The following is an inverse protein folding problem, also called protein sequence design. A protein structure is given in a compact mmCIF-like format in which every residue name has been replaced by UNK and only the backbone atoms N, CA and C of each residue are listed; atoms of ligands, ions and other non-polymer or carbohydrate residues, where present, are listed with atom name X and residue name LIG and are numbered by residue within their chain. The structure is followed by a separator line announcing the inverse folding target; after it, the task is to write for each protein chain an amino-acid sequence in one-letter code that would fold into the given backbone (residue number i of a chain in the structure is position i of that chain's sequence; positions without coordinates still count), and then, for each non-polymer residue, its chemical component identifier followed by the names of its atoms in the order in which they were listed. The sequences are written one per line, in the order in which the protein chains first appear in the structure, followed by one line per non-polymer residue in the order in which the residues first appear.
data_IF_011135058330
#
_entry.id   IF_011135058330
#
_cell.length_a   1.000
_cell.length_b   1.000
_cell.length_c   1.000
_cell.angle_alpha   90.00
_cell.angle_beta   90.00
_cell.angle_gamma   90.00
#
_symmetry.space_group_name_H-M   'P 1'
#
loop_
_entity.id
_entity.type
_entity.pdbx_description
1 polymer ?
#
# COMPACT_ATOMS: atom_id res chain seq x y z
N UNK A 1 59.63 25.03 -28.24
CA UNK A 1 60.11 24.88 -26.80
C UNK A 1 58.10 24.98 -26.40
N UNK A 2 57.44 24.21 -25.69
CA UNK A 2 56.72 24.24 -24.72
C UNK A 2 55.32 23.74 -25.87
N UNK A 3 54.39 23.01 -24.90
CA UNK A 3 53.63 22.24 -25.51
C UNK A 3 51.86 21.99 -25.47
N UNK A 4 51.13 21.44 -26.52
CA UNK A 4 50.00 20.96 -26.26
C UNK A 4 49.45 20.59 -24.94
N UNK A 5 47.92 20.62 -24.38
CA UNK A 5 47.02 20.55 -23.97
C UNK A 5 46.83 20.63 -22.33
N UNK A 6 45.75 20.94 -21.66
CA UNK A 6 44.08 19.66 -21.80
C UNK A 6 43.17 20.25 -21.85
N UNK A 7 41.85 19.93 -22.40
CA UNK A 7 40.65 20.49 -22.24
C UNK A 7 40.02 19.56 -20.84
N UNK A 8 40.23 20.63 -19.61
CA UNK A 8 39.62 19.82 -18.52
C UNK A 8 38.00 19.20 -18.69
N UNK A 9 38.15 17.87 -19.09
CA UNK A 9 36.60 17.11 -18.87
C UNK A 9 36.04 17.61 -17.25
N UNK A 10 35.22 18.50 -16.83
CA UNK A 10 34.94 18.52 -15.17
C UNK A 10 33.86 17.85 -15.37
N UNK A 11 33.30 16.94 -16.11
CA UNK A 11 32.14 15.96 -15.62
C UNK A 11 32.53 14.51 -14.85
N UNK A 12 33.26 15.08 -13.84
CA UNK A 12 33.37 14.08 -12.80
C UNK A 12 33.68 14.29 -11.29
N UNK A 13 33.07 15.68 -11.16
CA UNK A 13 34.02 15.94 -9.83
C UNK A 13 32.33 16.61 -8.79
N UNK A 14 31.00 16.30 -9.25
CA UNK A 14 29.90 16.83 -8.20
C UNK A 14 29.31 15.19 -7.99
N UNK A 15 30.35 14.31 -7.79
CA UNK A 15 29.08 13.75 -7.13
C UNK A 15 28.41 14.07 -5.44
N UNK A 16 27.17 14.35 -6.00
CA UNK A 16 25.83 15.09 -4.76
C UNK A 16 26.59 14.54 -3.77
N UNK A 17 27.28 14.94 -2.78
CA UNK A 17 27.16 14.64 -1.30
C UNK A 17 26.25 14.52 -0.83
N UNK A 18 25.23 14.82 -1.14
CA UNK A 18 23.43 14.57 -0.51
C UNK A 18 22.81 13.24 -2.03
N UNK A 19 23.79 12.49 -1.44
CA UNK A 19 23.16 11.02 -2.23
C UNK A 19 21.94 11.06 -0.46
N UNK A 20 20.81 11.48 -0.62
CA UNK A 20 20.10 11.83 0.71
C UNK A 20 19.43 10.43 0.61
N UNK A 21 20.54 9.38 1.48
CA UNK A 21 19.57 8.24 2.82
C UNK A 21 18.37 9.30 3.83
N UNK A 22 18.13 10.30 3.11
CA UNK A 22 17.10 11.53 3.91
C UNK A 22 16.11 11.11 3.11
N UNK A 23 14.67 10.55 3.50
CA UNK A 23 13.29 10.81 3.13
C UNK A 23 13.05 12.05 2.66
N UNK A 24 12.79 12.47 1.63
CA UNK A 24 12.11 13.44 1.10
C UNK A 24 10.58 12.87 0.89
N UNK A 25 9.69 13.75 1.17
CA UNK A 25 8.36 13.49 1.68
C UNK A 25 7.49 13.56 -0.24
N UNK A 26 6.19 13.13 -0.45
CA UNK A 26 5.62 12.84 -1.71
C UNK A 26 5.81 13.83 -2.42
N UNK A 27 5.39 14.95 -1.69
CA UNK A 27 5.04 16.26 -2.19
C UNK A 27 6.40 16.89 -3.06
N UNK A 28 7.04 16.83 -2.17
CA UNK A 28 8.74 17.23 -2.53
C UNK A 28 9.65 16.61 -3.67
N UNK A 29 8.80 15.41 -3.78
CA UNK A 29 9.97 14.62 -4.65
C UNK A 29 9.42 14.53 -5.86
N UNK A 30 10.26 14.15 -6.98
CA UNK A 30 10.34 14.63 -7.82
C UNK A 30 10.29 15.98 -8.78
N UNK A 31 10.88 16.95 -7.62
CA UNK A 31 10.76 18.53 -8.15
C UNK A 31 11.99 19.06 -8.47
N UNK A 32 12.28 19.96 -9.47
CA UNK A 32 13.25 20.69 -9.53
C UNK A 32 13.21 21.76 -8.12
N UNK A 33 14.76 21.91 -7.64
CA UNK A 33 14.83 22.89 -6.64
C UNK A 33 16.06 23.49 -6.81
N UNK A 34 16.38 24.77 -5.80
CA UNK A 34 17.75 26.01 -5.83
C UNK A 34 17.79 25.44 -5.08
N UNK A 35 18.96 24.88 -4.74
CA UNK A 35 20.41 24.21 -4.00
C UNK A 35 21.27 25.70 -3.66
N UNK A 36 21.19 26.06 -2.13
CA UNK A 36 21.94 27.54 -1.80
C UNK A 36 23.10 26.77 -1.47
N UNK A 37 24.77 27.07 -1.75
CA UNK A 37 26.24 26.08 -1.38
C UNK A 37 26.72 27.69 -1.80
N UNK A 38 27.87 27.37 -0.83
CA UNK A 38 28.96 28.55 -0.73
C UNK A 38 29.70 28.96 -2.08
N UNK A 39 29.14 28.30 -2.91
CA UNK A 39 29.28 28.31 -3.99
C UNK A 39 28.29 29.07 -5.20
N UNK A 40 27.28 29.87 -4.44
CA UNK A 40 25.82 30.13 -5.06
C UNK A 40 24.61 29.29 -5.31
N UNK A 41 23.70 29.47 -5.73
CA UNK A 41 22.52 28.89 -6.11
C UNK A 41 22.44 27.51 -7.40
N UNK A 42 22.40 26.29 -7.41
CA UNK A 42 22.01 25.84 -8.36
C UNK A 42 20.89 25.14 -8.48
N UNK A 43 20.27 24.34 -9.65
CA UNK A 43 19.23 23.84 -9.74
C UNK A 43 19.60 22.45 -9.70
N UNK A 44 18.59 21.86 -9.26
CA UNK A 44 19.08 20.52 -8.79
C UNK A 44 17.20 19.63 -8.48
N UNK A 45 17.26 18.17 -9.18
CA UNK A 45 16.46 17.35 -9.00
C UNK A 45 16.65 16.38 -7.91
N UNK A 46 15.24 16.46 -6.94
CA UNK A 46 14.55 15.64 -6.06
C UNK A 46 14.58 14.52 -6.50
N UNK A 47 14.93 13.13 -5.03
CA UNK A 47 14.68 11.85 -5.90
C UNK A 47 13.57 11.85 -5.97
N UNK A 48 13.08 10.29 -6.82
CA UNK A 48 11.92 10.33 -7.56
C UNK A 48 11.97 8.64 -7.28
N UNK A 49 10.98 8.37 -6.42
CA UNK A 49 10.89 7.00 -5.59
C UNK A 49 9.98 5.98 -6.44
N UNK A 50 10.42 4.61 -7.12
CA UNK A 50 9.72 3.98 -7.62
C UNK A 50 8.42 3.27 -7.09
N UNK A 51 7.17 2.57 -7.42
CA UNK A 51 6.13 2.34 -6.83
C UNK A 51 6.78 0.48 -5.71
N UNK A 52 7.22 0.30 -6.39
CA UNK A 52 8.23 -0.56 -5.53
C UNK A 52 8.68 0.04 -4.03
N UNK A 53 9.19 1.12 -4.01
CA UNK A 53 9.82 2.00 -2.28
C UNK A 53 8.36 2.04 -1.67
N UNK A 54 7.29 2.66 -2.54
CA UNK A 54 6.41 3.00 -1.61
C UNK A 54 5.42 1.89 -1.87
N UNK A 55 5.56 1.59 -0.88
CA UNK A 55 4.44 0.29 -0.57
C UNK A 55 3.54 -0.04 0.61
N UNK A 56 2.94 -0.73 0.37
CA UNK A 56 2.08 -1.78 1.46
C UNK A 56 2.37 -3.08 1.97
N UNK A 57 2.69 -3.79 2.36
CA UNK A 57 2.74 -5.11 2.44
C UNK A 57 2.11 -5.63 3.81
N UNK A 58 0.88 -6.24 3.55
CA UNK A 58 -0.06 -6.95 4.41
C UNK A 58 -0.28 -8.57 4.95
N UNK A 59 0.05 -8.99 5.82
CA UNK A 59 0.05 -10.34 6.30
C UNK A 59 -1.37 -10.34 7.01
N UNK A 60 -2.28 -11.66 7.09
CA UNK A 60 -3.60 -10.89 7.58
C UNK A 60 -3.69 -12.77 8.05
N UNK A 61 -3.95 -13.04 9.08
CA UNK A 61 -4.15 -14.82 9.45
C UNK A 61 -5.88 -14.92 9.72
N UNK A 62 -6.77 -15.20 9.28
CA UNK A 62 -7.91 -15.61 10.34
C UNK A 62 -8.39 -16.91 10.43
N UNK A 63 -8.68 -17.39 11.97
CA UNK A 63 -9.05 -18.80 11.99
C UNK A 63 -10.70 -18.54 12.23
N UNK A 64 -10.89 -19.29 10.99
CA UNK A 64 -12.83 -19.57 11.50
C UNK A 64 -13.24 -20.52 12.06
N UNK A 65 -13.85 -19.64 12.42
CA UNK A 65 -15.20 -20.87 13.41
C UNK A 65 -16.53 -20.28 13.07
N UNK A 66 -17.38 -21.82 13.96
CA UNK A 66 -18.63 -21.63 13.97
C UNK A 66 -19.68 -21.52 14.84
N UNK A 67 -18.73 -21.76 16.11
CA UNK A 67 -19.85 -21.61 17.58
C UNK A 67 -19.01 -20.24 18.39
N UNK A 68 -17.56 -19.86 17.54
CA UNK A 68 -17.26 -18.55 18.42
C UNK A 68 -17.48 -17.45 17.48
N UNK A 69 -16.63 -16.17 18.36
CA UNK A 69 -16.29 -15.04 17.28
C UNK A 69 -14.77 -15.64 16.59
N UNK A 70 -14.53 -15.09 15.18
CA UNK A 70 -13.85 -15.37 14.64
C UNK A 70 -12.12 -14.41 14.79
N UNK A 71 -11.38 -15.02 15.07
CA UNK A 71 -9.52 -14.54 15.56
C UNK A 71 -9.48 -13.79 14.14
N UNK A 72 -8.95 -12.77 14.20
CA UNK A 72 -7.99 -12.25 12.53
C UNK A 72 -7.41 -11.48 13.89
N UNK A 73 -5.96 -11.63 13.21
CA UNK A 73 -4.73 -10.91 13.02
C UNK A 73 -3.78 -10.09 11.80
N UNK A 74 -3.77 -8.61 11.96
CA UNK A 74 -3.31 -8.37 11.08
C UNK A 74 -2.05 -7.47 10.93
N UNK A 75 -1.17 -7.98 10.05
CA UNK A 75 0.52 -6.64 10.47
C UNK A 75 0.17 -6.29 8.82
N UNK A 76 0.61 -4.90 8.97
CA UNK A 76 0.94 -4.14 7.82
C UNK A 76 1.78 -3.70 7.43
N UNK A 77 3.18 -3.61 6.94
CA UNK A 77 4.00 -2.54 6.86
C UNK A 77 4.05 -1.40 5.91
N UNK A 78 3.86 -0.57 6.00
CA UNK A 78 3.70 0.93 5.12
C UNK A 78 5.17 1.52 4.91
N UNK A 79 5.66 2.27 3.63
CA UNK A 79 7.31 2.91 3.11
C UNK A 79 6.79 4.06 2.48
N UNK A 80 8.03 4.99 2.59
CA UNK A 80 8.03 5.89 2.00
C UNK A 80 6.68 6.73 1.77
N UNK A 81 6.09 7.11 0.88
CA UNK A 81 4.88 7.83 0.69
C UNK A 81 3.83 7.18 1.42
N UNK A 82 3.45 6.19 1.39
CA UNK A 82 2.43 5.24 2.28
C UNK A 82 2.75 5.32 3.97
N UNK A 83 4.35 5.26 3.99
CA UNK A 83 4.66 5.49 5.19
C UNK A 83 3.82 6.74 5.45
N UNK A 84 4.18 7.92 4.49
CA UNK A 84 3.66 9.21 4.83
C UNK A 84 2.27 9.63 5.04
N UNK A 85 1.34 8.77 4.42
CA UNK A 85 0.20 8.66 4.58
C UNK A 85 -0.67 8.24 5.95
N UNK A 86 0.55 7.28 6.61
CA UNK A 86 0.20 6.79 7.95
C UNK A 86 0.41 7.07 8.98
N UNK A 87 1.49 8.23 8.96
CA UNK A 87 2.17 9.53 9.83
C UNK A 87 0.65 9.84 10.75
N UNK A 88 -0.36 10.51 10.27
CA UNK A 88 -1.66 10.67 11.16
C UNK A 88 -2.14 9.21 12.20
N UNK A 89 -2.20 8.12 11.75
CA UNK A 89 -2.57 7.06 12.57
C UNK A 89 -0.94 7.38 13.57
N UNK A 90 -0.14 6.82 13.16
CA UNK A 90 1.16 6.74 14.01
C UNK A 90 1.37 8.06 15.45
N UNK A 91 0.80 9.20 14.62
CA UNK A 91 0.65 10.37 16.03
C UNK A 91 -0.54 10.52 16.37
N UNK A 92 -1.44 9.67 16.13
CA UNK A 92 -3.03 9.52 16.89
C UNK A 92 -2.77 9.20 18.15
N UNK A 93 -3.74 10.10 19.73
CA UNK A 93 -4.27 8.96 20.33
C UNK A 93 -4.73 7.90 20.15
N UNK A 94 -4.37 6.58 21.24
CA UNK A 94 -4.62 5.14 20.84
C UNK A 94 -6.69 5.19 20.82
N UNK A 95 -7.07 6.56 21.46
CA UNK A 95 -8.63 6.70 21.01
C UNK A 95 -8.74 6.75 19.59
N UNK A 96 -8.51 7.77 19.00
CA UNK A 96 -8.68 8.04 18.14
C UNK A 96 -7.96 6.76 16.64
N UNK A 97 -6.91 6.68 16.87
CA UNK A 97 -6.60 5.25 16.60
C UNK A 97 -7.90 4.57 16.49
N UNK A 98 -8.16 3.91 17.78
CA UNK A 98 -8.99 2.83 17.56
C UNK A 98 -10.25 3.00 17.02
N UNK A 99 -10.98 4.54 17.05
CA UNK A 99 -12.37 5.11 16.49
C UNK A 99 -11.77 4.99 14.60
N UNK A 100 -10.62 5.35 13.98
CA UNK A 100 -10.51 5.51 12.83
C UNK A 100 -10.18 3.86 12.21
N UNK A 101 -9.58 3.00 12.78
CA UNK A 101 -9.40 1.73 12.96
C UNK A 101 -10.62 1.17 12.35
N UNK A 102 -11.66 1.48 13.56
CA UNK A 102 -12.93 0.43 13.13
C UNK A 102 -14.04 1.49 12.32
N UNK A 103 -13.56 2.68 11.59
CA UNK A 103 -14.12 3.32 10.44
C UNK A 103 -13.65 2.72 9.38
N UNK A 104 -12.67 2.24 9.60
CA UNK A 104 -12.27 2.30 7.99
C UNK A 104 -11.68 0.34 7.79
N UNK A 105 -11.13 -0.30 8.32
CA UNK A 105 -10.82 -1.26 8.37
C UNK A 105 -11.77 -2.31 7.39
N UNK A 106 -13.05 -2.12 7.55
CA UNK A 106 -14.26 -3.01 6.69
C UNK A 106 -15.22 -3.88 6.99
N UNK A 107 -14.14 -4.83 8.31
CA UNK A 107 -14.34 -5.67 9.14
C UNK A 107 -15.98 -5.53 9.68
N UNK A 108 -17.16 -6.32 9.87
CA UNK A 108 -18.15 -6.31 10.43
C UNK A 108 -18.21 -6.92 11.85
N UNK A 109 -18.55 -5.80 12.86
CA UNK A 109 -18.94 -6.44 13.83
C UNK A 109 -17.87 -7.04 14.63
N UNK A 110 -16.42 -5.79 14.51
CA UNK A 110 -14.73 -5.92 14.57
C UNK A 110 -15.04 -5.90 16.89
N UNK A 111 -14.34 -6.75 17.51
CA UNK A 111 -13.97 -5.88 18.35
C UNK A 111 -12.14 -6.05 18.56
N UNK A 112 -11.61 -5.23 18.80
CA UNK A 112 -10.09 -4.97 18.96
C UNK A 112 -9.35 -4.76 19.80
N UNK A 113 -8.93 -6.41 19.98
CA UNK A 113 -7.97 -6.14 21.21
C UNK A 113 -6.46 -5.91 21.10
N UNK A 114 -6.20 -5.71 20.35
CA UNK A 114 -4.28 -5.13 20.14
C UNK A 114 -4.23 -4.21 19.38
N UNK A 115 -4.25 -2.96 19.41
CA UNK A 115 -4.04 -2.37 18.41
C UNK A 115 -2.35 -1.29 18.37
N UNK A 116 -1.48 -1.51 17.47
CA UNK A 116 -0.41 -0.72 17.71
C UNK A 116 0.34 -0.37 16.13
N UNK A 117 0.69 0.95 16.43
CA UNK A 117 1.68 1.62 15.08
C UNK A 117 2.89 2.06 15.92
N UNK A 118 3.75 1.65 14.96
CA UNK A 118 4.99 1.71 15.26
C UNK A 118 6.08 2.61 14.14
N UNK A 119 7.20 2.90 14.51
CA UNK A 119 8.09 3.37 13.54
C UNK A 119 9.10 2.35 14.32
N UNK A 120 10.10 1.26 13.73
CA UNK A 120 10.73 0.43 14.40
C UNK A 120 11.90 1.06 13.86
N UNK A 121 12.33 2.28 13.22
CA UNK A 121 13.76 2.66 12.92
C UNK A 121 13.53 4.14 12.17
N UNK A 122 13.97 4.80 13.54
CA UNK A 122 13.13 6.87 12.95
C UNK A 122 14.23 7.06 12.00
N UNK A 123 15.39 6.56 11.43
CA UNK A 123 16.19 7.08 9.83
C UNK A 123 15.22 6.29 8.80
N UNK A 124 14.46 5.64 8.89
CA UNK A 124 13.85 4.73 7.87
C UNK A 124 12.07 5.26 7.63
N UNK A 125 11.77 5.72 6.87
CA UNK A 125 9.85 6.17 5.98
C UNK A 125 9.52 4.73 6.59
N UNK A 126 9.46 4.12 7.36
CA UNK A 126 8.98 2.59 7.74
C UNK A 126 7.92 2.98 9.05
N UNK A 127 6.34 2.30 9.12
CA UNK A 127 5.84 2.53 9.69
C UNK A 127 5.39 0.25 9.70
N UNK A 128 4.99 0.24 11.07
CA UNK A 128 4.50 -0.99 11.09
C UNK A 128 3.31 -1.27 11.94
N UNK A 129 2.10 -1.22 11.88
CA UNK A 129 0.72 -1.45 12.23
C UNK A 129 0.69 -3.26 12.54
N UNK A 130 0.25 -3.38 13.77
CA UNK A 130 -0.44 -4.67 14.42
C UNK A 130 -1.80 -4.84 14.96
N UNK A 131 -2.41 -5.31 14.45
CA UNK A 131 -4.32 -5.55 14.96
C UNK A 131 -4.52 -6.92 15.22
N UNK A 132 -5.04 -6.80 16.18
CA UNK A 132 -5.24 -8.49 16.80
C UNK A 132 -7.12 -7.95 17.62
N UNK A 133 -7.57 -9.04 16.56
CA UNK A 133 -8.95 -8.23 17.03
C UNK A 133 -10.06 -9.72 16.53
N UNK A 134 -11.35 -9.60 16.65
CA UNK A 134 -12.45 -10.64 17.08
C UNK A 134 -13.77 -9.91 15.95
N UNK A 135 -14.14 -10.86 15.14
CA UNK A 135 -15.49 -10.36 14.52
C UNK A 135 -16.73 -11.80 14.46
N UNK A 136 -17.48 -10.86 14.54
CA UNK A 136 -19.11 -12.69 14.70
C UNK A 136 -18.99 -12.96 13.56
N UNK A 137 -18.99 -11.82 12.51
CA UNK A 137 -19.68 -11.75 11.04
C UNK A 137 -19.06 -11.49 9.58
N UNK A 138 -18.12 -12.31 9.82
CA UNK A 138 -16.99 -13.12 8.74
C UNK A 138 -17.42 -13.97 7.50
N UNK A 139 -18.62 -15.05 8.40
CA UNK A 139 -18.73 -15.97 7.67
C UNK A 139 -20.26 -15.77 7.37
N UNK A 140 -20.84 -16.32 6.08
CA UNK A 140 -22.16 -16.24 6.00
C UNK A 140 -22.42 -17.89 5.70
N UNK A 141 -24.02 -18.18 6.00
CA UNK A 141 -23.80 -20.07 6.21
C UNK A 141 -25.20 -19.94 4.98
N UNK A 142 -25.55 -20.95 4.23
CA UNK A 142 -26.41 -21.66 3.59
C UNK A 142 -26.28 -23.10 3.26
N UNK A 143 -27.28 -23.66 4.37
CA UNK A 143 -27.30 -25.18 4.65
C UNK A 143 -26.23 -25.69 5.44
N UNK A 144 -26.05 -26.65 5.02
CA UNK A 144 -24.21 -27.34 5.67
C UNK A 144 -22.92 -26.39 4.92
N UNK A 145 -23.19 -25.16 4.15
CA UNK A 145 -22.24 -24.35 3.15
C UNK A 145 -22.03 -23.31 4.15
N UNK A 146 -20.42 -23.18 4.08
CA UNK A 146 -20.18 -21.84 4.79
C UNK A 146 -19.39 -20.68 3.08
N UNK A 147 -19.99 -19.56 3.31
CA UNK A 147 -19.11 -18.20 2.56
C UNK A 147 -18.10 -17.65 3.21
N UNK A 148 -16.93 -17.28 2.52
CA UNK A 148 -16.58 -16.24 2.68
C UNK A 148 -16.02 -14.91 1.84
N UNK A 149 -15.77 -14.14 2.20
CA UNK A 149 -15.26 -13.05 1.36
C UNK A 149 -13.22 -13.24 1.03
N UNK A 150 -12.83 -13.19 0.05
CA UNK A 150 -11.54 -13.53 0.70
C UNK A 150 -10.81 -12.17 0.41
N UNK A 151 -11.36 -11.21 0.19
CA UNK A 151 -10.95 -9.27 -0.20
C UNK A 151 -11.54 -8.78 0.95
N UNK A 152 -11.32 -9.26 2.21
CA UNK A 152 -11.62 -7.94 3.08
C UNK A 152 -11.09 -6.46 3.54
N UNK A 153 -10.05 -6.40 3.35
CA UNK A 153 -9.26 -5.16 4.02
C UNK A 153 -9.13 -4.09 3.26
N UNK A 154 -9.18 -4.31 1.95
CA UNK A 154 -8.47 -3.61 0.58
C UNK A 154 -9.61 -3.13 -0.62
N UNK A 155 -11.13 -3.30 -0.14
CA UNK A 155 -12.10 -3.07 -1.46
C UNK A 155 -12.15 -1.52 -0.91
N UNK A 156 -11.44 -0.72 -1.94
CA UNK A 156 -12.08 0.47 -2.27
C UNK A 156 -12.97 0.73 -3.11
N UNK A 157 -14.20 0.40 -2.29
CA UNK A 157 -15.79 1.10 -2.52
C UNK A 157 -16.10 2.25 -3.07
N UNK A 158 -15.50 3.08 -2.49
CA UNK A 158 -15.15 4.79 -3.06
C UNK A 158 -15.59 4.87 -4.73
N UNK A 159 -16.40 4.76 -5.19
CA UNK A 159 -16.64 4.69 -6.40
C UNK A 159 -16.08 6.42 -7.09
N UNK A 160 -15.16 6.74 -7.77
CA UNK A 160 -15.29 7.68 -8.21
C UNK A 160 -15.92 8.57 -8.37
N UNK A 161 -15.95 10.10 -8.47
CA UNK A 161 -17.21 11.11 -9.08
C UNK A 161 -17.27 10.51 -10.81
N UNK A 162 -18.07 9.90 -10.69
CA UNK A 162 -18.54 10.58 -12.80
C UNK A 162 -18.06 11.93 -12.86
N UNK A 163 -17.08 12.18 -13.51
CA UNK A 163 -16.89 13.89 -13.91
C UNK A 163 -17.02 13.75 -15.88
N UNK A 164 -18.27 14.53 -16.24
CA UNK A 164 -18.23 14.18 -17.39
C UNK A 164 -17.69 15.25 -17.94
N UNK A 165 -16.75 15.27 -19.46
CA UNK A 165 -16.82 16.42 -19.92
C UNK A 165 -15.29 17.10 -19.12
N UNK A 166 -14.41 16.00 -18.45
CA UNK A 166 -12.91 16.23 -17.63
C UNK A 166 -12.48 17.22 -18.61
N UNK A 167 -11.61 18.78 -17.99
CA UNK A 167 -10.70 19.34 -19.47
C UNK A 167 -9.43 19.53 -19.05
N UNK A 168 -9.53 18.82 -17.26
CA UNK A 168 -7.74 18.97 -16.77
C UNK A 168 -7.65 17.25 -16.92
N UNK A 169 -6.06 17.08 -16.91
CA UNK A 169 -5.10 16.19 -16.63
C UNK A 169 -5.52 15.78 -15.56
N UNK A 170 -5.34 14.13 -15.20
CA UNK A 170 -5.11 13.81 -13.58
C UNK A 170 -3.89 12.62 -13.43
N UNK A 171 -3.92 12.77 -12.50
CA UNK A 171 -2.59 11.69 -11.95
C UNK A 171 -3.11 11.28 -10.55
N UNK A 172 -2.41 9.76 -10.19
CA UNK A 172 -2.21 9.61 -8.97
C UNK A 172 -1.20 10.23 -8.18
N UNK A 173 -1.13 10.25 -6.89
CA UNK A 173 -0.06 11.01 -6.38
C UNK A 173 0.99 10.77 -6.25
N UNK A 174 1.30 9.60 -5.90
CA UNK A 174 2.64 8.86 -6.14
C UNK A 174 2.59 7.02 -7.02
N UNK A 175 3.49 6.78 -7.49
CA UNK A 175 3.47 5.74 -7.94
C UNK A 175 3.60 4.35 -6.35
N UNK A 176 2.78 2.95 -6.67
CA UNK A 176 2.83 2.61 -5.41
C UNK A 176 2.37 0.93 -5.58
N UNK A 177 3.24 0.00 -4.56
CA UNK A 177 2.74 -1.59 -4.76
C UNK A 177 2.16 -1.71 -3.57
N UNK A 178 0.94 -2.68 -3.83
CA UNK A 178 0.24 -3.12 -2.80
C UNK A 178 0.44 -4.81 -2.52
N UNK A 179 1.20 -5.18 -1.58
CA UNK A 179 0.80 -6.68 -1.31
C UNK A 179 0.23 -7.20 -0.42
N UNK A 180 -0.99 -8.20 0.01
CA UNK A 180 -1.56 -8.63 0.49
C UNK A 180 -1.53 -9.71 0.32
N UNK A 181 -1.31 -10.89 1.86
CA UNK A 181 -1.84 -12.05 1.93
C UNK A 181 -2.90 -12.73 2.93
N UNK A 182 -3.89 -13.19 2.40
CA UNK A 182 -4.88 -13.42 3.56
C UNK A 182 -4.87 -14.91 4.09
N UNK A 183 -4.51 -15.74 4.53
CA UNK A 183 -4.91 -17.39 5.02
C UNK A 183 -6.04 -17.35 6.08
N UNK A 184 -6.53 -18.35 5.87
CA UNK A 184 -7.76 -18.67 6.72
C UNK A 184 -7.42 -20.11 6.98
N UNK A 185 -7.35 -20.48 7.73
CA UNK A 185 -7.50 -21.56 8.35
C UNK A 185 -8.58 -22.37 8.61
N UNK A 186 -9.42 -23.35 7.57
CA UNK A 186 -11.10 -23.49 7.87
C UNK A 186 -11.43 -25.11 9.31
N UNK A 187 -12.76 -24.04 9.70
CA UNK A 187 -13.32 -24.91 10.97
C UNK A 187 -13.05 -26.68 10.61
N UNK A 188 -12.84 -27.37 12.18
CA UNK A 188 -12.83 -28.26 11.57
C UNK A 188 -13.96 -29.39 10.88
N UNK A 189 -13.64 -30.42 10.40
CA UNK A 189 -15.38 -30.55 9.11
C UNK A 189 -14.96 -29.81 8.21
N UNK A 190 -15.03 -28.92 8.17
CA UNK A 190 -15.15 -27.84 6.31
C UNK A 190 -13.85 -28.48 5.91
N UNK A 191 -14.28 -28.70 3.98
CA UNK A 191 -13.26 -28.80 3.20
C UNK A 191 -13.69 -27.24 2.05
N UNK A 192 -12.44 -27.11 1.30
CA UNK A 192 -13.13 -26.25 0.03
C UNK A 192 -13.74 -26.98 -1.50
N UNK A 193 -14.69 -26.44 -1.43
CA UNK A 193 -15.93 -27.25 -2.46
C UNK A 193 -15.12 -26.01 -3.86
N UNK A 194 -15.40 -24.90 -3.79
CA UNK A 194 -15.28 -24.19 -5.16
C UNK A 194 -14.35 -23.21 -4.33
N UNK A 195 -13.16 -22.44 -5.60
CA UNK A 195 -12.72 -21.60 -5.50
C UNK A 195 -12.77 -20.65 -6.82
N UNK A 196 -12.98 -19.95 -6.90
CA UNK A 196 -13.20 -18.49 -8.03
C UNK A 196 -12.04 -18.67 -8.75
N UNK A 197 -11.54 -18.38 -10.20
CA UNK A 197 -10.56 -18.23 -11.03
C UNK A 197 -9.77 -17.05 -10.94
N UNK A 198 -8.53 -17.32 -10.94
CA UNK A 198 -7.53 -16.04 -10.56
C UNK A 198 -8.04 -14.66 -11.97
N UNK A 199 -7.98 -13.62 -10.84
CA UNK A 199 -7.91 -11.92 -11.82
C UNK A 199 -6.51 -11.75 -12.05
N UNK A 200 -6.35 -11.24 -13.36
CA UNK A 200 -5.44 -10.52 -13.50
C UNK A 200 -5.98 -9.77 -14.97
N UNK A 201 -5.45 -8.43 -14.10
CA UNK A 201 -5.64 -7.07 -15.26
C UNK A 201 -4.73 -6.27 -15.41
N UNK A 202 -4.19 -5.54 -16.30
CA UNK A 202 -3.20 -4.79 -16.93
C UNK A 202 -3.83 -3.79 -17.58
N UNK A 203 -3.34 -2.67 -17.50
CA UNK A 203 -4.15 -1.53 -17.87
C UNK A 203 -2.71 -0.16 -18.28
N UNK A 204 -3.15 0.95 -18.80
CA UNK A 204 -2.13 1.45 -18.61
C UNK A 204 -2.14 2.13 -17.36
N UNK A 205 -2.50 2.49 -16.59
CA UNK A 205 -2.82 2.90 -14.86
C UNK A 205 -1.69 1.99 -14.19
N UNK A 206 -2.07 0.78 -14.02
CA UNK A 206 -1.45 -0.09 -13.26
C UNK A 206 -1.47 -2.09 -13.93
N UNK A 207 -1.42 -2.14 -12.72
CA UNK A 207 -2.03 -4.06 -12.86
C UNK A 207 -2.29 -4.29 -11.41
N UNK A 208 -2.78 -5.08 -11.85
CA UNK A 208 -3.89 -6.52 -10.30
C UNK A 208 -4.31 -7.65 -10.31
N UNK A 209 -3.63 -8.17 -9.23
CA UNK A 209 -3.46 -9.61 -9.53
C UNK A 209 -4.28 -9.76 -8.16
N UNK A 210 -5.12 -11.24 -8.14
CA UNK A 210 -5.57 -12.24 -6.81
C UNK A 210 -5.79 -12.97 -7.06
N UNK A 211 -5.13 -14.18 -6.56
CA UNK A 211 -5.27 -15.20 -6.87
C UNK A 211 -5.99 -15.90 -5.31
N UNK A 212 -6.04 -17.16 -5.20
CA UNK A 212 -6.56 -18.39 -4.52
C UNK A 212 -5.79 -19.58 -4.64
N UNK A 213 -5.08 -20.47 -3.42
CA UNK A 213 -4.58 -21.34 -3.09
C UNK A 213 -5.26 -22.23 -2.40
N UNK A 214 -5.45 -23.39 -2.31
CA UNK A 214 -5.86 -24.40 -0.80
C UNK A 214 -4.20 -24.95 -0.52
N UNK A 215 -3.64 -25.13 0.66
CA UNK A 215 -3.12 -25.58 1.57
C UNK A 215 -3.64 -26.22 2.76
N UNK A 216 -3.70 -27.89 2.22
CA UNK A 216 -4.08 -28.85 3.28
C UNK A 216 -5.25 -28.16 3.94
N UNK A 217 -5.86 -27.68 5.11
CA UNK A 217 -6.63 -26.83 5.75
C UNK A 217 -6.70 -25.47 5.92
N UNK A 218 -6.24 -25.01 4.59
CA UNK A 218 -6.38 -23.49 4.60
C UNK A 218 -6.38 -22.62 3.15
N UNK A 219 -7.13 -21.90 2.97
CA UNK A 219 -7.21 -20.72 1.85
C UNK A 219 -6.56 -19.59 1.95
N UNK A 220 -5.37 -19.52 1.19
CA UNK A 220 -4.63 -18.77 0.82
C UNK A 220 -5.13 -17.85 -0.33
N UNK A 221 -5.62 -16.30 0.08
CA UNK A 221 -5.39 -15.68 -0.86
C UNK A 221 -4.33 -14.54 -1.05
N UNK A 222 -4.05 -14.37 -2.33
CA UNK A 222 -2.66 -13.09 -2.50
C UNK A 222 -3.26 -12.20 -3.26
N UNK A 223 -3.01 -10.76 -2.99
CA UNK A 223 -3.43 -9.75 -4.22
C UNK A 223 -2.60 -9.11 -4.13
N UNK A 224 -1.86 -8.51 -5.42
CA UNK A 224 -0.84 -7.72 -5.14
C UNK A 224 -1.63 -6.40 -6.51
N UNK A 225 -1.24 -5.22 -5.85
CA UNK A 225 -0.84 -4.32 -7.23
C UNK A 225 -0.62 -3.09 -7.54
N UNK A 226 -0.36 -3.06 -8.54
CA UNK A 226 0.39 -1.69 -8.62
C UNK A 226 0.20 -0.72 -9.82
N UNK A 227 0.36 0.41 -9.20
CA UNK A 227 -0.04 1.91 -9.59
C UNK A 227 1.15 2.52 -9.89
N UNK A 228 0.84 2.96 -11.34
CA UNK A 228 1.44 3.88 -11.83
C UNK A 228 1.60 5.58 -11.57
N UNK A 229 2.50 6.21 -11.14
CA UNK A 229 2.45 7.98 -11.19
C UNK A 229 2.73 8.57 -12.81
N UNK A 230 1.38 8.54 -13.49
CA UNK A 230 2.08 9.36 -14.64
C UNK A 230 0.38 10.42 -14.45
N UNK A 231 0.97 11.42 -15.68
CA UNK A 231 -0.13 12.52 -16.03
C UNK A 231 -1.07 11.73 -16.42
N UNK A 232 -2.23 11.64 -16.76
CA UNK A 232 -2.87 10.95 -17.64
C UNK A 232 -3.58 12.12 -18.63
N UNK A 233 -4.13 11.99 -19.81
CA UNK A 233 -4.92 13.11 -20.56
C UNK A 233 -6.88 12.78 -19.81
N UNK A 234 -6.98 13.78 -19.99
CA UNK A 234 -8.58 14.18 -19.36
C UNK A 234 -9.97 13.18 -20.17
N UNK A 235 -9.46 12.49 -21.02
CA UNK A 235 -10.16 11.65 -22.07
C UNK A 235 -10.36 9.85 -21.06
N UNK A 236 -8.80 9.72 -20.51
CA UNK A 236 -8.73 8.47 -20.08
C UNK A 236 -9.71 8.13 -18.53
N UNK A 237 -9.90 9.35 -18.16
CA UNK A 237 -10.97 9.41 -16.95
C UNK A 237 -12.18 8.76 -17.33
N UNK A 238 -12.33 7.14 -17.25
CA UNK A 238 -14.06 6.66 -17.93
C UNK A 238 -14.00 6.05 -16.40
N UNK A 239 -15.56 5.97 -15.95
CA UNK A 239 -15.51 4.82 -15.11
C UNK A 239 -16.58 4.01 -15.33
N UNK A 240 -16.25 2.36 -15.64
CA UNK A 240 -16.34 1.89 -16.10
C UNK A 240 -17.03 0.62 -14.78
#
# INVERSE_FOLDING_TARGET
MHPCGKRYNLAGKYKSIYTSRIYIGNNNSGRTVLLVTEAGGQLVSTPVYKPKDNFQNRITTITLATDKPIDVHIKTTYSNSQYEDQLGMLLSEPVEQRKRVMRNLGIPDMEISSLSFLQPDKSIPKIEEDIVLKSSQMISRGGDKLFITPNLLNRRESVLAKVENRQTSFSVAYGFQDTDVTTYTLPQGYKVEFVPQDISLETEFGTYTAKIKVIDNSIIYTRNQIMSSKKYAPEKYKIS
#
